data_IF_883945241057
#
_entry.id   IF_883945241057
#
_cell.length_a   1.000
_cell.length_b   1.000
_cell.length_c   1.000
_cell.angle_alpha   90.00
_cell.angle_beta   90.00
_cell.angle_gamma   90.00
#
_symmetry.space_group_name_H-M   'P 1'
#
loop_
_entity.id
_entity.type
_entity.pdbx_description
1 polymer ?
#
# COMPACT_ATOMS: atom_id res chain seq x y z
N UNK A 1 -24.00 -52.70 -10.39
CA UNK A 1 -24.31 -51.04 -9.94
C UNK A 1 -24.87 -51.20 -11.57
N UNK A 2 -26.14 -50.24 -11.29
CA UNK A 2 -26.98 -50.02 -12.54
C UNK A 2 -25.93 -48.82 -13.63
N UNK A 3 -26.28 -48.62 -14.77
CA UNK A 3 -25.95 -47.87 -15.42
C UNK A 3 -26.05 -46.15 -15.39
N UNK A 4 -27.55 -46.22 -14.59
CA UNK A 4 -28.14 -44.51 -13.87
C UNK A 4 -27.04 -44.14 -12.92
N UNK A 5 -26.28 -45.31 -11.76
CA UNK A 5 -25.48 -45.24 -10.98
C UNK A 5 -24.35 -44.55 -11.11
N UNK A 6 -23.38 -45.16 -12.20
CA UNK A 6 -22.48 -44.50 -13.21
C UNK A 6 -22.50 -43.39 -13.23
N UNK A 7 -23.57 -42.65 -14.71
CA UNK A 7 -23.64 -41.93 -15.06
C UNK A 7 -23.64 -40.36 -13.87
N UNK A 8 -24.20 -40.82 -12.39
CA UNK A 8 -24.38 -39.95 -11.40
C UNK A 8 -23.54 -39.60 -10.87
N UNK A 9 -22.25 -40.58 -10.45
CA UNK A 9 -21.01 -40.33 -10.23
C UNK A 9 -19.94 -39.42 -10.91
N UNK A 10 -19.86 -39.69 -12.15
CA UNK A 10 -19.52 -39.14 -13.29
C UNK A 10 -19.83 -37.67 -13.39
N UNK A 11 -20.76 -37.46 -12.85
CA UNK A 11 -21.32 -35.93 -13.27
C UNK A 11 -21.41 -35.27 -11.45
N UNK A 12 -21.07 -35.83 -10.72
CA UNK A 12 -21.11 -35.65 -9.28
C UNK A 12 -19.36 -34.91 -9.31
N UNK A 13 -18.50 -36.31 -9.75
CA UNK A 13 -16.93 -35.69 -10.21
C UNK A 13 -16.98 -34.03 -11.03
N UNK A 14 -17.70 -34.48 -11.98
CA UNK A 14 -17.64 -33.26 -13.11
C UNK A 14 -17.86 -31.97 -12.06
N UNK A 15 -18.80 -32.02 -11.35
CA UNK A 15 -19.09 -30.78 -10.25
C UNK A 15 -18.49 -30.01 -9.75
N UNK A 16 -17.75 -31.17 -8.71
CA UNK A 16 -16.42 -30.83 -7.82
C UNK A 16 -15.24 -30.32 -8.34
N UNK A 17 -14.71 -30.94 -9.82
CA UNK A 17 -13.71 -30.52 -10.70
C UNK A 17 -13.93 -29.12 -10.85
N UNK A 18 -15.18 -28.69 -11.53
CA UNK A 18 -15.71 -27.27 -11.86
C UNK A 18 -16.07 -26.33 -10.89
N UNK A 19 -16.17 -26.55 -9.43
CA UNK A 19 -16.17 -26.18 -8.08
C UNK A 19 -14.41 -25.58 -7.60
N UNK A 20 -13.64 -26.40 -7.32
CA UNK A 20 -12.18 -25.96 -7.43
C UNK A 20 -11.62 -25.57 -8.37
N UNK A 21 -11.87 -25.39 -9.73
CA UNK A 21 -11.60 -24.54 -10.79
C UNK A 21 -12.06 -22.95 -10.65
N UNK A 22 -12.94 -22.76 -9.99
CA UNK A 22 -14.19 -21.87 -9.28
C UNK A 22 -12.78 -21.31 -8.51
N UNK A 23 -12.60 -21.94 -7.36
CA UNK A 23 -12.04 -21.75 -6.49
C UNK A 23 -10.81 -21.29 -6.97
N UNK A 24 -9.87 -21.74 -7.35
CA UNK A 24 -8.49 -20.91 -7.97
C UNK A 24 -8.85 -20.23 -8.42
N UNK A 25 -9.65 -20.13 -9.73
CA UNK A 25 -9.93 -18.82 -10.29
C UNK A 25 -9.97 -16.98 -9.52
N UNK A 26 -10.99 -17.78 -8.49
CA UNK A 26 -11.36 -16.92 -6.96
C UNK A 26 -10.11 -16.03 -6.43
N UNK A 27 -9.10 -17.23 -6.21
CA UNK A 27 -8.03 -16.64 -5.31
C UNK A 27 -7.23 -15.99 -6.11
N UNK A 28 -6.95 -16.49 -7.38
CA UNK A 28 -5.91 -15.83 -8.55
C UNK A 28 -5.79 -14.29 -8.45
N UNK A 29 -7.76 -13.72 -8.55
CA UNK A 29 -8.30 -13.03 -8.63
C UNK A 29 -7.80 -11.74 -7.27
N UNK A 30 -7.88 -12.62 -5.95
CA UNK A 30 -7.32 -11.88 -4.99
C UNK A 30 -6.08 -11.33 -4.61
N UNK A 31 -4.95 -12.16 -5.63
CA UNK A 31 -4.01 -12.32 -5.75
C UNK A 31 -3.54 -11.31 -6.16
N UNK A 32 -4.51 -11.23 -7.70
CA UNK A 32 -4.09 -10.06 -8.48
C UNK A 32 -4.16 -8.42 -8.11
N UNK A 33 -5.13 -8.81 -7.70
CA UNK A 33 -5.87 -7.29 -6.60
C UNK A 33 -4.90 -7.24 -5.50
N UNK A 34 -4.37 -7.80 -4.31
CA UNK A 34 -3.26 -7.90 -3.66
C UNK A 34 -2.16 -6.83 -4.47
N UNK A 35 -1.46 -7.71 -5.51
CA UNK A 35 -0.48 -7.12 -6.53
C UNK A 35 -0.84 -5.48 -6.45
N UNK A 36 -1.72 -5.40 -7.20
CA UNK A 36 -1.89 -4.00 -7.61
C UNK A 36 -2.20 -2.93 -6.35
N UNK A 37 -2.43 -2.94 -5.31
CA UNK A 37 -2.48 -2.54 -4.41
C UNK A 37 -0.59 -2.26 -3.95
N UNK A 38 -0.25 -3.23 -3.69
CA UNK A 38 0.84 -2.77 -3.28
C UNK A 38 2.16 -2.17 -4.27
N UNK A 39 1.44 -2.27 -5.92
CA UNK A 39 2.24 -1.66 -6.61
C UNK A 39 1.82 0.21 -6.80
N UNK A 40 0.55 0.30 -6.06
CA UNK A 40 -0.15 1.17 -5.71
C UNK A 40 0.64 1.97 -4.50
N UNK A 41 0.77 1.14 -3.47
CA UNK A 41 1.45 1.58 -2.67
C UNK A 41 3.22 1.87 -2.87
N UNK A 42 4.04 1.21 -3.36
CA UNK A 42 5.54 1.31 -4.27
C UNK A 42 5.60 2.65 -4.55
N UNK A 43 4.26 3.24 -5.37
CA UNK A 43 4.51 4.27 -6.44
C UNK A 43 4.24 5.36 -5.53
N UNK A 44 2.94 5.33 -4.19
CA UNK A 44 3.21 6.31 -3.97
C UNK A 44 4.47 6.42 -2.61
N UNK A 45 4.95 5.47 -2.23
CA UNK A 45 6.26 5.85 -1.97
C UNK A 45 7.32 6.32 -2.33
N UNK A 46 7.45 5.77 -3.67
CA UNK A 46 8.77 6.35 -4.46
C UNK A 46 8.14 8.11 -4.69
N UNK A 47 7.01 8.28 -4.97
CA UNK A 47 6.63 9.83 -4.71
C UNK A 47 6.91 10.70 -3.85
N UNK A 48 6.78 10.08 -2.51
CA UNK A 48 7.09 11.06 -1.45
C UNK A 48 8.63 11.07 -1.48
N UNK A 49 9.42 10.06 -1.16
CA UNK A 49 10.80 10.38 -1.48
C UNK A 49 11.03 11.25 -2.46
N UNK A 50 10.74 10.57 -3.87
CA UNK A 50 11.01 11.86 -4.88
C UNK A 50 10.90 13.44 -4.14
N UNK A 51 9.65 13.80 -3.79
CA UNK A 51 9.30 15.16 -3.35
C UNK A 51 10.29 14.87 -2.41
N UNK A 52 10.47 14.53 -1.35
CA UNK A 52 11.47 15.24 -0.30
C UNK A 52 12.47 15.33 -0.81
N UNK A 53 13.52 14.46 -1.88
CA UNK A 53 14.94 14.99 -2.67
C UNK A 53 14.68 16.21 -3.12
N UNK A 54 13.23 16.36 -4.22
CA UNK A 54 12.79 17.88 -4.64
C UNK A 54 12.87 18.94 -4.06
N UNK A 55 13.03 18.14 -2.97
CA UNK A 55 12.47 20.07 -1.37
C UNK A 55 14.17 19.84 -1.29
N UNK A 56 14.79 19.33 -0.84
CA UNK A 56 15.95 19.30 -0.89
C UNK A 56 17.11 20.07 -1.61
N UNK A 57 16.71 19.52 -2.73
CA UNK A 57 17.81 20.15 -4.27
C UNK A 57 17.05 21.51 -4.89
N UNK A 58 15.88 21.59 -4.62
CA UNK A 58 15.25 23.19 -5.18
C UNK A 58 15.53 24.11 -4.18
N UNK A 59 16.01 23.67 -2.58
CA UNK A 59 15.55 24.74 -1.28
C UNK A 59 16.73 24.97 -0.54
N UNK A 60 18.10 24.22 -1.84
CA UNK A 60 19.47 24.30 -0.53
C UNK A 60 20.09 25.22 -0.94
N UNK A 61 19.37 26.52 -1.53
CA UNK A 61 20.31 28.26 -0.99
C UNK A 61 19.47 29.29 -0.47
N UNK A 62 17.80 28.57 0.60
CA UNK A 62 17.38 29.48 1.05
C UNK A 62 17.96 29.64 2.75
N UNK A 63 17.97 30.80 2.95
CA UNK A 63 18.32 31.29 4.41
C UNK A 63 16.74 30.58 5.12
N UNK A 64 16.46 29.91 5.97
CA UNK A 64 17.80 29.03 6.82
C UNK A 64 17.51 27.65 6.44
N UNK A 65 19.17 26.96 6.41
CA UNK A 65 19.70 26.05 5.89
C UNK A 65 18.92 24.94 6.22
N UNK A 66 18.15 24.89 7.54
CA UNK A 66 18.09 23.83 8.08
C UNK A 66 16.43 23.25 7.51
N UNK A 67 15.37 24.44 7.05
CA UNK A 67 14.11 24.26 6.67
C UNK A 67 14.01 22.92 5.38
N UNK A 68 14.44 23.41 4.73
CA UNK A 68 15.04 22.40 3.33
C UNK A 68 15.03 20.91 3.71
N UNK A 69 16.06 20.83 4.83
CA UNK A 69 16.14 19.16 5.43
C UNK A 69 15.32 18.72 5.85
N UNK A 70 14.59 19.80 7.02
CA UNK A 70 13.88 18.98 7.85
C UNK A 70 12.88 18.44 7.07
N UNK A 71 12.51 19.16 5.89
CA UNK A 71 10.61 18.88 5.16
C UNK A 71 11.10 17.92 4.19
N UNK A 72 12.84 17.88 3.57
CA UNK A 72 13.34 16.47 3.06
C UNK A 72 12.69 15.26 3.85
N UNK A 73 13.46 15.32 5.08
CA UNK A 73 13.69 14.47 6.17
C UNK A 73 12.32 13.40 6.39
N UNK A 74 11.51 14.00 6.33
CA UNK A 74 9.70 14.09 6.99
C UNK A 74 8.99 13.16 6.28
N UNK A 75 9.14 13.96 4.47
CA UNK A 75 8.50 13.25 3.57
C UNK A 75 9.61 11.78 2.85
N UNK A 76 11.21 11.16 3.13
CA UNK A 76 11.61 10.43 2.93
C UNK A 76 11.10 9.48 4.43
N UNK A 77 11.06 9.87 5.52
CA UNK A 77 10.49 8.80 6.23
C UNK A 77 9.12 8.63 6.47
N UNK A 78 7.91 9.24 5.72
CA UNK A 78 7.00 9.09 5.07
C UNK A 78 7.12 7.81 3.99
N UNK A 79 7.86 7.82 3.25
CA UNK A 79 7.68 6.89 2.08
C UNK A 79 8.75 5.64 2.44
N UNK A 80 9.37 6.21 3.32
CA UNK A 80 10.02 4.48 4.45
C UNK A 80 8.64 3.82 4.80
N UNK A 81 7.97 4.64 5.50
CA UNK A 81 6.77 4.19 6.07
C UNK A 81 5.69 3.06 5.49
N UNK A 82 5.57 3.91 4.17
CA UNK A 82 5.16 3.67 3.11
C UNK A 82 5.08 2.27 3.02
N UNK A 83 6.42 2.16 2.29
CA UNK A 83 7.29 1.01 2.02
C UNK A 83 7.02 -0.05 2.99
N UNK A 84 7.61 -0.16 4.45
CA UNK A 84 7.09 -0.74 5.32
C UNK A 84 5.73 -1.47 5.39
N UNK A 85 4.55 -0.52 5.38
CA UNK A 85 3.04 -0.92 5.15
C UNK A 85 3.13 -2.07 4.14
N UNK A 86 3.59 -1.66 2.55
CA UNK A 86 3.39 -2.33 1.75
C UNK A 86 4.24 -3.81 1.70
N UNK A 87 4.97 -3.35 2.28
CA UNK A 87 5.87 -5.25 2.71
C UNK A 87 5.08 -5.86 4.28
N UNK A 88 4.80 -5.32 4.63
CA UNK A 88 4.06 -6.22 6.11
C UNK A 88 2.49 -6.42 5.22
N UNK A 89 1.84 -5.79 4.06
CA UNK A 89 0.93 -6.46 3.68
C UNK A 89 1.09 -7.54 2.42
N UNK A 90 1.85 -7.58 1.66
CA UNK A 90 2.42 -8.20 0.91
C UNK A 90 3.11 -9.90 1.10
N UNK A 91 3.96 -9.66 2.26
CA UNK A 91 4.02 -10.58 3.24
C UNK A 91 2.77 -11.39 3.83
N UNK A 92 2.23 -11.00 4.54
CA UNK A 92 0.50 -11.13 5.34
C UNK A 92 -0.09 -11.46 4.11
N UNK A 93 -0.53 -11.07 3.00
CA UNK A 93 -1.09 -11.80 1.96
C UNK A 93 -0.89 -13.20 1.99
N UNK A 94 0.47 -13.19 1.21
CA UNK A 94 1.16 -14.80 0.57
C UNK A 94 1.17 -15.73 1.73
N UNK A 95 1.44 -15.26 3.38
CA UNK A 95 0.98 -16.82 4.36
C UNK A 95 -0.42 -16.58 4.79
N UNK A 96 -1.37 -15.95 4.41
CA UNK A 96 -2.77 -16.22 4.60
C UNK A 96 -3.49 -17.12 3.69
N UNK A 97 -3.10 -17.21 1.77
CA UNK A 97 -3.64 -17.44 1.03
C UNK A 97 -3.89 -19.60 1.71
N UNK A 98 -2.60 -19.94 2.61
CA UNK A 98 -2.56 -21.27 3.24
C UNK A 98 -3.61 -21.19 4.49
N UNK A 99 -4.00 -20.56 4.38
CA UNK A 99 -5.41 -20.36 5.68
C UNK A 99 -6.43 -20.21 5.48
N UNK A 100 -7.07 -20.17 5.07
CA UNK A 100 -9.08 -19.93 4.46
C UNK A 100 -9.74 -18.78 5.54
N UNK A 101 -9.29 -17.77 5.37
CA UNK A 101 -9.36 -16.17 6.32
C UNK A 101 -9.28 -14.72 5.39
N UNK A 102 -10.02 -14.72 4.41
CA UNK A 102 -9.85 -13.14 3.66
C UNK A 102 -10.91 -12.05 4.35
N UNK A 103 -9.79 -11.90 5.44
CA UNK A 103 -9.98 -10.57 6.06
C UNK A 103 -9.80 -9.36 5.54
N UNK A 104 -10.81 -8.30 5.17
CA UNK A 104 -10.54 -7.12 4.41
C UNK A 104 -8.99 -6.22 4.61
N UNK A 105 -8.59 -5.80 3.94
CA UNK A 105 -7.17 -5.10 4.34
C UNK A 105 -7.45 -3.77 5.49
N UNK A 106 -7.26 -3.87 6.78
CA UNK A 106 -7.45 -3.06 7.94
C UNK A 106 -7.16 -1.58 7.80
N UNK A 107 -8.36 -1.34 7.45
CA UNK A 107 -8.33 0.26 7.19
C UNK A 107 -7.35 1.29 8.10
N UNK A 108 -6.51 0.68 9.25
CA UNK A 108 -5.71 1.68 10.35
C UNK A 108 -4.73 1.93 9.19
N UNK A 109 -4.47 1.24 8.38
CA UNK A 109 -2.71 1.47 7.91
C UNK A 109 -3.18 2.83 7.07
N UNK A 110 -3.77 2.59 5.95
CA UNK A 110 -4.19 3.73 5.49
C UNK A 110 -4.42 5.25 6.04
N UNK A 111 -5.36 5.29 7.16
CA UNK A 111 -5.45 6.06 8.05
C UNK A 111 -4.22 6.93 8.43
N UNK A 112 -3.29 6.30 9.04
CA UNK A 112 -1.97 6.19 9.79
C UNK A 112 -1.18 6.96 8.62
N UNK A 113 -1.00 6.33 6.98
CA UNK A 113 -0.69 6.87 5.84
C UNK A 113 -0.98 8.48 5.61
N UNK A 114 -2.56 8.66 5.46
CA UNK A 114 -2.93 9.55 5.33
C UNK A 114 -3.06 10.89 6.08
N UNK A 115 -3.13 10.52 7.73
CA UNK A 115 -2.71 11.13 9.04
C UNK A 115 -0.73 12.06 8.70
N UNK A 116 0.07 11.21 8.68
CA UNK A 116 1.96 11.29 8.24
C UNK A 116 1.45 12.04 7.41
N UNK A 117 0.91 11.90 6.04
CA UNK A 117 1.05 12.87 4.68
C UNK A 117 0.43 14.09 5.13
N UNK A 118 -0.81 14.31 5.79
CA UNK A 118 -1.26 15.53 6.31
C UNK A 118 -0.80 16.38 6.81
N UNK A 119 0.25 15.76 8.01
CA UNK A 119 1.30 16.07 9.14
C UNK A 119 2.69 16.76 8.68
N UNK A 120 3.04 16.24 7.33
CA UNK A 120 4.26 16.73 6.56
C UNK A 120 3.46 17.60 5.46
N UNK A 121 2.50 17.99 5.38
CA UNK A 121 2.16 18.87 4.38
C UNK A 121 1.81 19.96 5.16
N UNK A 122 1.37 20.09 6.60
CA UNK A 122 1.64 20.46 7.84
C UNK A 122 2.46 21.78 7.84
N UNK A 123 3.46 20.92 8.00
CA UNK A 123 4.83 21.33 8.82
C UNK A 123 4.98 21.93 7.39
N UNK A 124 5.11 21.45 6.54
CA UNK A 124 5.74 22.44 5.15
C UNK A 124 4.47 23.74 4.81
N UNK A 125 3.16 24.16 5.01
CA UNK A 125 2.82 25.35 5.21
C UNK A 125 3.28 26.42 6.45
N UNK A 126 3.50 25.90 7.79
CA UNK A 126 4.07 25.89 8.76
C UNK A 126 5.53 26.63 8.95
N UNK A 127 6.10 26.18 7.64
CA UNK A 127 7.89 26.38 7.73
C UNK A 127 7.69 27.74 6.44
N UNK A 128 6.57 27.67 5.89
CA UNK A 128 6.59 28.69 4.60
C UNK A 128 6.16 29.85 5.30
N UNK A 129 4.89 29.68 6.10
CA UNK A 129 4.66 30.97 7.09
C UNK A 129 5.44 31.83 8.04
N UNK A 130 6.43 30.50 8.35
CA UNK A 130 7.09 30.95 9.43
C UNK A 130 8.51 31.68 9.21
N UNK A 131 8.58 31.75 7.87
CA UNK A 131 9.80 32.67 6.94
C UNK A 131 9.32 33.36 6.78
N UNK A 132 7.99 33.78 5.88
CA UNK A 132 7.22 34.99 6.10
C UNK A 132 7.11 36.18 6.76
N UNK A 133 7.21 35.89 8.13
CA UNK A 133 7.15 36.65 9.14
C UNK A 133 8.46 37.20 9.42
N UNK A 134 9.67 37.73 8.50
CA UNK A 134 10.62 38.52 9.15
C UNK A 134 9.90 40.20 9.18
N UNK A 135 9.41 40.53 10.44
CA UNK A 135 9.34 41.87 10.02
C UNK A 135 8.39 42.29 11.48
N UNK A 136 8.64 42.04 12.64
CA UNK A 136 8.18 43.32 13.47
C UNK A 136 9.12 43.35 14.56
#
# INVERSE_FOLDING_TARGET
MSKNDKDSIELAEDRTDLAEDRTDWAEDRTVLANERTFAGWMRTGLAAVGIGLGFNALFGKLEPFWLPRAIATIFILIGIFIFYVAQRNGCLVQNRLSAHDATPMRGMNLKLVAGFMAFGSFCLVAGMWLIDIPGN
#
